data_IF_260229919655
#
_entry.id   IF_260229919655
#
_cell.length_a   1.000
_cell.length_b   1.000
_cell.length_c   1.000
_cell.angle_alpha   90.00
_cell.angle_beta   90.00
_cell.angle_gamma   90.00
#
_symmetry.space_group_name_H-M   'P 1'
#
loop_
_entity.id
_entity.type
_entity.pdbx_description
1 polymer ?
#
# COMPACT_ATOMS: atom_id res chain seq x y z
N UNK A 1 -0.27 11.87 42.51
CA UNK A 1 -1.24 10.94 42.68
C UNK A 1 -0.95 9.23 43.58
N UNK A 2 0.26 9.28 43.51
CA UNK A 2 0.87 8.01 44.28
C UNK A 2 0.66 8.09 45.74
N UNK A 3 0.84 9.72 46.09
CA UNK A 3 1.17 9.92 47.53
C UNK A 3 -0.48 10.16 48.37
N UNK A 4 -1.45 9.95 47.18
CA UNK A 4 -3.00 10.54 48.31
C UNK A 4 -3.14 8.88 48.39
N UNK A 5 -3.11 7.48 47.81
CA UNK A 5 -3.81 6.71 47.92
C UNK A 5 -3.12 5.95 49.49
N UNK A 6 -1.61 6.34 49.72
CA UNK A 6 -0.81 6.25 50.71
C UNK A 6 -1.14 6.70 51.96
N UNK A 7 -2.27 7.78 51.68
CA UNK A 7 -2.52 8.43 53.16
C UNK A 7 -3.80 8.12 53.32
N UNK A 8 -5.18 7.67 52.22
CA UNK A 8 -6.70 7.20 52.68
C UNK A 8 -6.44 5.82 52.94
N UNK A 9 -4.85 5.04 53.34
CA UNK A 9 -5.76 3.30 53.82
C UNK A 9 -4.91 3.33 55.37
N UNK A 10 -4.97 4.79 56.00
CA UNK A 10 -4.97 4.87 57.59
C UNK A 10 -6.57 4.64 57.79
N UNK A 11 -6.59 3.75 58.89
CA UNK A 11 -8.25 3.81 59.72
C UNK A 11 -8.40 5.69 60.15
N UNK A 12 -8.79 6.46 59.26
CA UNK A 12 -9.33 7.73 59.09
C UNK A 12 -9.51 7.98 60.71
N UNK A 13 -8.67 8.42 61.34
CA UNK A 13 -8.64 8.25 63.03
C UNK A 13 -10.45 8.85 63.64
N UNK A 14 -10.94 9.59 62.80
CA UNK A 14 -12.54 9.94 62.93
C UNK A 14 -12.96 8.43 63.17
N UNK A 15 -13.17 7.19 62.22
CA UNK A 15 -13.68 5.97 62.75
C UNK A 15 -13.30 4.99 63.98
N UNK A 16 -11.75 5.21 64.05
CA UNK A 16 -11.08 4.88 65.40
C UNK A 16 -11.72 5.49 66.59
N UNK A 17 -11.83 7.03 66.58
CA UNK A 17 -12.78 7.72 67.59
C UNK A 17 -14.20 7.10 68.07
N UNK A 18 -15.34 7.39 66.64
CA UNK A 18 -16.50 6.99 66.85
C UNK A 18 -16.85 5.29 66.85
N UNK A 19 -15.92 4.35 66.69
CA UNK A 19 -15.92 3.03 67.41
C UNK A 19 -15.84 3.08 68.80
N UNK A 20 -14.62 3.81 69.56
CA UNK A 20 -14.45 4.21 70.84
C UNK A 20 -15.74 4.80 71.33
N UNK A 21 -16.01 5.85 70.91
CA UNK A 21 -17.60 6.56 71.25
C UNK A 21 -18.52 5.63 71.49
N UNK A 22 -18.88 4.50 70.50
CA UNK A 22 -20.06 3.51 70.85
C UNK A 22 -19.48 2.44 71.84
N UNK A 23 -18.80 2.73 71.93
CA UNK A 23 -18.23 1.43 72.85
C UNK A 23 -18.35 1.83 74.77
N UNK A 24 -17.83 2.94 74.67
CA UNK A 24 -18.03 3.69 75.49
C UNK A 24 -19.74 4.21 76.08
N UNK A 25 -20.33 4.22 75.09
CA UNK A 25 -21.62 4.40 75.29
C UNK A 25 -22.45 2.82 75.34
N UNK A 26 -21.92 1.53 75.01
CA UNK A 26 -22.27 0.65 75.39
C UNK A 26 -21.49 0.25 76.92
N UNK A 27 -20.50 0.17 76.83
CA UNK A 27 -20.05 -0.01 78.47
C UNK A 27 -20.97 0.89 79.87
N UNK A 28 -20.88 2.40 79.49
CA UNK A 28 -22.43 2.89 79.93
C UNK A 28 -23.44 2.01 80.30
N UNK A 29 -23.91 1.79 78.92
CA UNK A 29 -25.35 1.52 79.03
C UNK A 29 -25.47 0.15 80.05
N UNK A 30 -24.82 -0.70 79.97
CA UNK A 30 -24.32 -2.00 80.73
C UNK A 30 -24.61 -1.22 82.09
N UNK A 31 -23.30 -1.08 82.77
CA UNK A 31 -23.19 -0.37 83.84
C UNK A 31 -24.36 0.20 84.64
N UNK A 32 -24.71 1.09 83.72
CA UNK A 32 -26.35 1.82 84.42
C UNK A 32 -27.17 0.96 84.59
N UNK A 33 -27.20 -0.15 84.06
CA UNK A 33 -28.58 -1.22 83.69
C UNK A 33 -28.16 -1.45 85.56
N UNK A 34 -27.67 -1.96 86.35
CA UNK A 34 -26.87 -2.65 87.11
C UNK A 34 -26.95 -1.35 88.61
N UNK A 35 -27.10 -0.31 87.88
CA UNK A 35 -26.99 1.00 88.91
C UNK A 35 -28.41 1.55 89.59
N UNK A 36 -28.80 1.25 90.95
CA UNK A 36 -29.83 1.93 91.23
C UNK A 36 -30.33 3.26 91.32
N UNK A 37 -30.84 3.90 89.96
CA UNK A 37 -30.55 5.78 89.86
C UNK A 37 -31.74 6.23 91.13
N UNK A 38 -32.36 5.49 91.82
CA UNK A 38 -33.26 6.08 92.68
C UNK A 38 -32.62 6.76 94.29
N UNK A 39 -31.34 6.13 94.04
CA UNK A 39 -30.61 6.67 95.03
C UNK A 39 -30.08 8.07 94.86
N UNK A 40 -29.86 8.83 93.36
CA UNK A 40 -29.14 9.89 92.82
C UNK A 40 -30.79 11.25 92.69
N UNK A 41 -31.53 10.57 92.98
CA UNK A 41 -32.52 11.76 92.81
C UNK A 41 -33.20 11.49 91.52
N UNK A 42 -33.02 10.40 90.63
CA UNK A 42 -33.80 10.79 89.11
C UNK A 42 -35.12 9.47 89.69
N UNK A 43 -36.12 10.18 89.04
CA UNK A 43 -37.45 9.23 89.41
C UNK A 43 -38.16 8.71 88.15
N UNK A 44 -37.06 8.35 86.94
CA UNK A 44 -37.08 7.52 86.10
C UNK A 44 -36.93 6.18 85.91
N UNK A 45 -37.57 5.01 85.98
CA UNK A 45 -36.76 3.93 85.31
C UNK A 45 -35.48 4.01 84.64
N UNK A 46 -34.86 3.01 85.26
CA UNK A 46 -33.50 3.07 84.67
C UNK A 46 -33.72 2.88 83.07
N UNK A 47 -34.68 1.68 83.29
CA UNK A 47 -35.09 0.64 81.44
C UNK A 47 -35.13 2.44 80.34
N UNK A 48 -35.50 3.60 80.52
CA UNK A 48 -35.47 4.57 79.54
C UNK A 48 -34.11 5.04 78.81
N UNK A 49 -33.25 5.38 80.02
CA UNK A 49 -31.97 5.48 79.81
C UNK A 49 -31.28 4.31 79.04
N UNK A 50 -30.60 2.98 79.54
CA UNK A 50 -30.49 2.44 78.94
C UNK A 50 -30.72 1.72 77.47
N UNK A 51 -32.02 2.12 77.40
CA UNK A 51 -32.63 2.13 75.73
C UNK A 51 -32.30 2.86 75.21
N UNK A 52 -31.98 4.66 75.29
CA UNK A 52 -31.17 5.22 74.41
C UNK A 52 -29.83 5.14 74.57
N UNK A 53 -29.10 4.83 75.35
CA UNK A 53 -27.89 4.88 75.53
C UNK A 53 -27.66 3.61 73.87
N UNK A 54 -27.94 2.45 74.03
CA UNK A 54 -27.82 1.40 73.22
C UNK A 54 -28.28 1.65 72.37
N UNK A 55 -29.76 2.52 71.53
CA UNK A 55 -30.11 3.34 70.54
C UNK A 55 -28.92 3.89 70.15
N UNK A 56 -28.61 5.29 70.66
CA UNK A 56 -27.46 6.29 69.89
C UNK A 56 -26.07 5.09 70.20
N UNK A 57 -25.79 4.04 70.69
CA UNK A 57 -25.17 3.72 70.32
C UNK A 57 -25.08 2.54 68.43
N UNK A 58 -26.13 2.12 68.58
CA UNK A 58 -26.70 1.47 67.53
C UNK A 58 -26.42 2.17 65.96
N UNK A 59 -27.08 3.81 65.75
CA UNK A 59 -27.18 4.86 65.10
C UNK A 59 -25.82 4.89 65.50
N UNK A 60 -24.75 5.22 65.92
CA UNK A 60 -22.97 5.83 65.92
C UNK A 60 -22.61 4.27 65.29
N UNK A 61 -22.55 3.02 65.89
CA UNK A 61 -22.11 2.28 64.95
C UNK A 61 -22.89 2.24 63.59
N UNK A 62 -24.48 2.03 63.46
CA UNK A 62 -24.13 2.61 62.03
C UNK A 62 -23.90 3.28 60.77
N UNK A 63 -23.45 4.52 61.22
CA UNK A 63 -23.34 5.33 60.60
C UNK A 63 -21.75 5.45 60.33
N UNK A 64 -21.26 5.32 61.21
CA UNK A 64 -19.62 3.82 61.53
C UNK A 64 -19.40 2.92 60.20
N UNK A 65 -20.18 2.04 60.03
CA UNK A 65 -20.36 1.24 58.96
C UNK A 65 -21.06 2.08 57.78
N UNK A 66 -21.62 2.38 57.72
CA UNK A 66 -21.91 3.71 56.27
C UNK A 66 -20.61 4.24 55.81
N UNK A 67 -20.04 5.02 56.66
CA UNK A 67 -18.87 5.91 56.43
C UNK A 67 -17.58 5.00 55.93
N UNK A 68 -17.58 3.49 56.37
CA UNK A 68 -16.53 2.74 56.01
C UNK A 68 -17.33 2.11 54.58
N UNK A 69 -18.54 1.96 54.46
CA UNK A 69 -18.82 1.36 53.13
C UNK A 69 -18.53 2.52 51.69
N UNK A 70 -18.76 3.83 52.29
CA UNK A 70 -18.48 4.86 51.08
C UNK A 70 -16.85 5.18 51.19
N UNK A 71 -16.42 4.92 51.67
CA UNK A 71 -14.96 5.14 51.71
C UNK A 71 -14.08 3.75 50.68
N UNK A 72 -14.70 2.69 51.55
CA UNK A 72 -14.68 1.04 50.41
C UNK A 72 -15.24 1.48 49.14
N UNK A 73 -16.00 2.19 48.38
CA UNK A 73 -16.56 2.60 46.95
C UNK A 73 -15.84 3.61 46.51
N UNK A 74 -15.50 4.40 47.14
CA UNK A 74 -14.52 5.59 46.61
C UNK A 74 -12.76 4.64 46.18
N UNK A 75 -12.34 3.63 47.05
CA UNK A 75 -11.21 3.44 46.46
C UNK A 75 -11.35 2.52 45.65
N UNK A 76 -13.03 1.63 45.59
CA UNK A 76 -12.55 0.86 44.40
C UNK A 76 -13.07 1.54 43.14
N UNK A 77 -13.74 2.70 43.00
CA UNK A 77 -13.90 3.79 41.46
C UNK A 77 -12.76 4.58 41.38
N UNK A 78 -11.63 4.37 42.32
CA UNK A 78 -9.92 5.08 41.71
C UNK A 78 -9.73 3.89 41.34
N UNK A 79 -9.42 2.38 41.94
CA UNK A 79 -9.23 1.41 41.37
C UNK A 79 -9.38 0.96 39.70
N UNK A 80 -10.60 1.11 39.88
CA UNK A 80 -11.64 0.81 38.44
C UNK A 80 -11.48 2.03 37.01
N UNK A 81 -10.87 3.45 38.07
CA UNK A 81 -10.63 4.22 37.05
C UNK A 81 -8.99 4.02 36.41
N UNK A 82 -8.51 3.53 37.00
CA UNK A 82 -6.83 3.35 36.74
C UNK A 82 -6.90 2.09 35.86
N UNK A 83 -7.34 1.08 36.21
CA UNK A 83 -7.53 -0.04 35.18
C UNK A 83 -8.63 0.87 33.73
N UNK A 84 -9.18 1.10 34.00
CA UNK A 84 -10.00 1.78 32.22
C UNK A 84 -8.73 2.90 31.70
N UNK A 85 -7.60 3.65 32.84
CA UNK A 85 -7.00 4.29 31.95
C UNK A 85 -5.80 3.49 31.48
N UNK A 86 -4.74 2.67 31.73
CA UNK A 86 -4.46 1.79 31.39
C UNK A 86 -5.10 0.66 30.25
N UNK A 87 -5.94 -0.06 30.01
CA UNK A 87 -6.89 -0.67 29.01
C UNK A 87 -7.04 0.75 28.06
N UNK A 88 -7.43 1.76 27.91
CA UNK A 88 -7.21 2.73 26.71
C UNK A 88 -6.09 2.65 26.42
N UNK A 89 -5.36 3.30 27.38
CA UNK A 89 -3.71 3.42 26.78
C UNK A 89 -3.29 1.87 26.39
N UNK A 90 -3.25 0.85 26.59
CA UNK A 90 -3.28 -0.46 25.85
C UNK A 90 -3.53 -0.49 23.98
N UNK A 91 -4.78 -0.01 24.22
CA UNK A 91 -5.89 0.01 23.48
C UNK A 91 -5.47 0.99 22.14
N UNK A 92 -4.63 2.04 22.40
CA UNK A 92 -4.19 3.32 21.82
C UNK A 92 -3.14 2.65 21.00
N UNK A 93 -2.11 2.03 22.02
CA UNK A 93 -0.72 1.56 21.48
C UNK A 93 -0.86 0.43 20.46
N UNK A 94 -2.36 -0.40 20.60
CA UNK A 94 -2.21 -1.33 19.85
C UNK A 94 -2.86 -0.99 18.61
N UNK A 95 -4.06 0.31 18.23
CA UNK A 95 -4.01 0.75 17.30
C UNK A 95 -2.93 1.06 16.08
N UNK A 96 -1.52 2.22 17.26
CA UNK A 96 -0.76 2.33 16.45
C UNK A 96 0.20 1.14 16.02
N UNK A 97 0.64 0.28 16.41
CA UNK A 97 1.09 -0.71 16.24
C UNK A 97 0.02 -1.42 14.96
N UNK A 98 -0.70 -1.59 14.97
CA UNK A 98 -1.64 -2.47 13.72
C UNK A 98 -1.81 -1.00 12.48
N UNK A 99 -1.51 -0.05 12.85
CA UNK A 99 -1.33 1.54 11.82
C UNK A 99 0.24 1.09 11.17
N UNK A 100 1.14 0.76 11.92
CA UNK A 100 2.66 0.60 11.89
C UNK A 100 2.75 -0.56 10.75
N UNK A 101 1.65 -1.36 11.28
CA UNK A 101 1.99 -2.98 10.44
C UNK A 101 1.24 -2.69 9.11
N UNK A 102 0.39 -1.94 9.07
CA UNK A 102 -0.49 -1.79 7.51
C UNK A 102 0.38 -0.84 6.71
N UNK A 103 1.06 0.07 7.27
CA UNK A 103 2.18 1.02 6.38
C UNK A 103 3.34 0.07 6.13
N UNK A 104 3.66 -0.87 6.99
CA UNK A 104 4.91 -1.69 6.66
C UNK A 104 4.64 -3.11 5.78
N UNK A 105 3.52 -3.38 5.86
CA UNK A 105 2.38 -4.03 5.00
C UNK A 105 2.51 -3.69 3.60
N UNK A 106 1.88 -1.91 3.51
CA UNK A 106 2.06 -1.13 2.00
C UNK A 106 3.73 -1.32 1.36
N UNK A 107 4.50 -1.00 2.25
CA UNK A 107 6.21 -0.82 1.72
C UNK A 107 6.55 -2.42 1.26
N UNK A 108 6.18 -3.50 2.33
CA UNK A 108 6.63 -5.00 1.60
C UNK A 108 6.37 -5.24 0.26
N UNK A 109 4.69 -4.97 0.10
CA UNK A 109 4.26 -5.35 -1.31
C UNK A 109 4.52 -4.72 -2.06
N UNK A 110 5.38 -3.12 -2.02
CA UNK A 110 5.58 -2.50 -2.97
C UNK A 110 7.42 -2.65 -3.53
N UNK A 111 8.09 -2.88 -2.41
CA UNK A 111 9.26 -3.58 -2.87
C UNK A 111 9.39 -4.95 -3.13
N UNK A 112 8.10 -5.62 -2.62
CA UNK A 112 8.47 -7.36 -4.07
C UNK A 112 8.05 -6.44 -5.52
N UNK A 113 7.02 -5.64 -5.16
CA UNK A 113 6.59 -5.03 -6.51
C UNK A 113 7.73 -5.01 -7.51
N UNK A 114 8.86 -4.10 -6.86
CA UNK A 114 9.86 -3.12 -7.78
C UNK A 114 10.66 -4.41 -8.18
N UNK A 115 11.32 -5.28 -6.99
CA UNK A 115 11.95 -6.69 -7.13
C UNK A 115 11.96 -7.39 -8.17
N UNK A 116 10.59 -7.94 -8.28
CA UNK A 116 10.18 -8.74 -9.10
C UNK A 116 10.27 -8.17 -10.84
N UNK A 117 9.86 -6.66 -11.05
CA UNK A 117 9.99 -6.05 -12.06
C UNK A 117 11.75 -6.14 -12.23
N UNK A 118 12.45 -5.16 -11.35
CA UNK A 118 13.75 -4.99 -11.83
C UNK A 118 14.60 -6.84 -11.81
N UNK A 119 14.35 -7.81 -11.57
CA UNK A 119 14.77 -9.45 -12.00
C UNK A 119 13.88 -9.60 -13.05
N UNK A 120 13.26 -8.92 -13.69
CA UNK A 120 12.69 -9.26 -15.00
C UNK A 120 13.64 -8.43 -16.06
N UNK A 121 13.95 -7.40 -15.50
CA UNK A 121 14.55 -6.35 -16.76
C UNK A 121 15.96 -7.41 -16.82
N UNK A 122 16.55 -7.77 -15.69
CA UNK A 122 18.12 -8.24 -15.54
C UNK A 122 18.08 -9.62 -15.96
N UNK A 123 16.79 -10.87 -15.74
CA UNK A 123 17.09 -11.66 -16.39
C UNK A 123 16.88 -11.97 -18.11
N UNK A 124 15.91 -10.99 -18.59
CA UNK A 124 16.28 -10.10 -20.09
C UNK A 124 17.43 -9.44 -20.41
N UNK A 125 18.33 -8.56 -19.98
CA UNK A 125 19.19 -8.52 -20.12
C UNK A 125 20.82 -9.69 -20.09
N UNK A 126 20.03 -10.53 -19.15
CA UNK A 126 20.91 -11.76 -19.30
C UNK A 126 20.82 -12.81 -20.70
N UNK A 127 19.28 -13.07 -20.88
CA UNK A 127 19.37 -13.24 -22.03
C UNK A 127 19.82 -12.60 -23.38
N UNK A 128 19.44 -11.65 -23.59
CA UNK A 128 20.31 -10.93 -24.96
C UNK A 128 21.60 -11.09 -24.83
N UNK A 129 22.41 -11.09 -23.79
CA UNK A 129 24.01 -11.28 -23.95
C UNK A 129 24.76 -12.76 -23.90
N UNK A 130 23.30 -13.51 -23.11
CA UNK A 130 24.03 -14.80 -23.41
C UNK A 130 23.84 -15.69 -24.92
N UNK A 131 22.92 -15.19 -25.65
CA UNK A 131 22.44 -15.32 -26.94
C UNK A 131 22.62 -14.40 -27.74
N UNK A 132 23.59 -13.47 -27.59
CA UNK A 132 24.08 -12.69 -28.93
C UNK A 132 22.94 -11.91 -29.82
N UNK A 133 21.92 -12.11 -28.87
CA UNK A 133 20.64 -11.28 -29.60
C UNK A 133 20.93 -9.72 -29.92
N UNK A 134 21.96 -9.44 -29.77
CA UNK A 134 22.01 -7.51 -30.62
C UNK A 134 22.18 -7.95 -32.12
N UNK A 135 23.57 -8.97 -32.55
CA UNK A 135 24.41 -9.12 -33.31
C UNK A 135 23.51 -9.81 -34.63
N UNK A 136 22.05 -11.03 -34.00
CA UNK A 136 21.23 -11.51 -34.89
C UNK A 136 19.99 -10.43 -34.80
N UNK A 137 19.72 -9.11 -34.32
CA UNK A 137 18.71 -8.30 -34.43
C UNK A 137 18.97 -7.31 -35.50
N UNK A 138 21.03 -6.80 -35.81
CA UNK A 138 21.14 -6.06 -36.53
C UNK A 138 21.26 -7.19 -37.80
N UNK A 139 21.81 -7.97 -38.46
CA UNK A 139 21.90 -8.93 -39.48
C UNK A 139 20.83 -9.16 -39.88
N UNK A 140 19.35 -9.09 -39.24
CA UNK A 140 18.27 -9.37 -39.57
C UNK A 140 17.69 -7.98 -40.67
N UNK A 141 17.93 -7.00 -39.57
CA UNK A 141 17.40 -5.51 -39.72
C UNK A 141 17.91 -4.95 -41.16
N UNK A 142 19.44 -5.44 -41.55
CA UNK A 142 19.72 -4.97 -42.46
C UNK A 142 19.36 -5.58 -43.79
N UNK A 143 18.71 -6.73 -43.82
CA UNK A 143 18.34 -7.14 -45.28
C UNK A 143 15.97 -6.39 -44.93
N UNK A 144 16.03 -6.48 -43.84
CA UNK A 144 14.72 -5.76 -43.77
C UNK A 144 14.92 -4.48 -43.77
N UNK A 145 15.44 -3.59 -43.45
CA UNK A 145 15.64 -2.06 -43.37
C UNK A 145 15.61 -1.51 -45.15
N UNK A 146 16.67 -2.27 -46.20
CA UNK A 146 17.11 -1.93 -47.68
C UNK A 146 15.18 -2.59 -47.97
N UNK A 147 14.42 -3.74 -47.32
CA UNK A 147 13.02 -3.78 -48.56
C UNK A 147 12.33 -3.09 -47.95
N UNK A 148 12.03 -2.12 -46.86
CA UNK A 148 11.55 -0.69 -45.87
C UNK A 148 11.21 -0.02 -47.22
N UNK A 149 12.82 0.50 -46.91
CA UNK A 149 12.77 1.88 -48.34
C UNK A 149 12.76 1.34 -49.74
N UNK A 150 13.03 0.18 -50.37
CA UNK A 150 12.76 -0.02 -51.49
C UNK A 150 10.71 0.30 -51.72
N UNK A 151 10.21 -0.46 -50.93
CA UNK A 151 8.77 -0.61 -50.40
C UNK A 151 7.97 1.29 -50.46
N UNK A 152 8.87 1.61 -49.39
CA UNK A 152 8.65 3.38 -49.63
C UNK A 152 8.80 4.40 -51.20
N UNK A 153 10.15 4.09 -51.63
CA UNK A 153 10.24 4.50 -52.93
C UNK A 153 9.22 3.98 -53.77
N UNK A 154 8.66 2.89 -53.78
CA UNK A 154 6.90 2.59 -54.83
C UNK A 154 6.11 3.60 -54.35
N UNK A 155 5.72 3.48 -53.22
CA UNK A 155 4.71 3.93 -52.53
C UNK A 155 4.23 5.48 -52.63
N UNK A 156 6.09 6.10 -53.15
CA UNK A 156 5.77 7.47 -53.02
C UNK A 156 5.79 8.09 -54.86
N UNK A 157 6.08 7.06 -55.49
CA UNK A 157 6.04 7.08 -56.97
C UNK A 157 4.07 7.15 -57.13
N UNK A 158 3.49 6.49 -56.31
CA UNK A 158 2.17 5.74 -56.58
C UNK A 158 1.61 6.96 -55.84
N UNK A 159 1.87 7.37 -55.05
CA UNK A 159 0.96 8.33 -53.99
C UNK A 159 1.58 10.20 -53.87
N UNK A 160 0.85 10.77 -53.84
CA UNK A 160 1.15 11.99 -53.24
C UNK A 160 1.83 12.36 -51.95
N UNK A 161 3.11 13.17 -51.11
CA UNK A 161 3.39 13.16 -50.57
C UNK A 161 2.57 13.62 -48.86
N UNK A 162 1.08 14.04 -49.65
CA UNK A 162 0.17 14.10 -48.20
C UNK A 162 -1.04 12.84 -48.34
N UNK A 163 -1.17 12.45 -48.93
CA UNK A 163 -1.83 10.86 -48.87
C UNK A 163 -1.67 10.19 -47.95
N UNK A 164 -3.15 9.99 -47.08
CA UNK A 164 -3.06 9.39 -45.98
C UNK A 164 -3.02 7.44 -46.59
N UNK A 165 -3.85 7.50 -47.34
CA UNK A 165 -3.69 5.96 -48.04
C UNK A 165 -2.58 5.37 -48.31
N UNK A 166 -1.52 6.34 -48.45
CA UNK A 166 0.34 5.78 -48.80
C UNK A 166 0.83 5.58 -47.46
N UNK A 167 0.79 6.22 -46.57
CA UNK A 167 1.02 5.83 -45.13
C UNK A 167 0.69 4.82 -44.59
N UNK A 168 -0.84 4.59 -44.91
CA UNK A 168 -1.36 3.62 -44.39
C UNK A 168 -0.93 1.81 -45.48
N UNK A 169 -0.76 2.50 -46.64
CA UNK A 169 -0.20 1.22 -46.92
C UNK A 169 1.00 0.84 -46.64
N UNK A 170 1.81 1.61 -45.94
CA UNK A 170 3.62 1.55 -46.17
C UNK A 170 3.58 0.82 -44.96
N UNK A 171 2.64 1.67 -43.53
CA UNK A 171 2.80 0.86 -42.30
C UNK A 171 2.50 -0.67 -42.48
N UNK A 172 0.88 -1.21 -43.53
CA UNK A 172 0.61 -2.49 -43.48
C UNK A 172 1.60 -3.17 -44.08
N UNK A 173 2.29 -2.74 -45.26
CA UNK A 173 3.43 -3.20 -45.92
C UNK A 173 4.96 -3.49 -44.83
N UNK A 174 5.07 -2.69 -44.01
CA UNK A 174 5.82 -2.73 -42.53
C UNK A 174 5.46 -4.08 -41.95
N UNK A 175 4.23 -4.17 -41.27
CA UNK A 175 4.04 -4.83 -40.43
C UNK A 175 4.51 -6.39 -41.28
N UNK A 176 3.59 -6.87 -42.34
CA UNK A 176 3.26 -7.98 -43.25
C UNK A 176 4.78 -8.35 -43.90
N UNK A 177 5.93 -7.83 -44.03
CA UNK A 177 7.22 -7.93 -44.79
C UNK A 177 7.46 -8.55 -43.24
N UNK A 178 7.76 -7.80 -42.14
CA UNK A 178 8.01 -7.87 -41.00
C UNK A 178 8.21 -9.84 -40.57
N UNK A 179 6.56 -9.93 -40.36
CA UNK A 179 6.48 -11.53 -40.43
C UNK A 179 6.76 -12.18 -41.64
N UNK A 180 6.99 -12.05 -42.64
CA UNK A 180 7.62 -12.93 -43.78
C UNK A 180 9.03 -13.01 -43.70
N UNK A 181 9.63 -12.19 -43.24
CA UNK A 181 11.26 -12.02 -43.39
C UNK A 181 11.17 -12.37 -42.35
N UNK A 182 10.81 -12.43 -41.24
CA UNK A 182 11.42 -13.03 -39.62
C UNK A 182 11.20 -14.69 -40.04
N UNK A 183 10.18 -15.02 -40.81
CA UNK A 183 9.75 -16.35 -40.42
C UNK A 183 11.36 -16.76 -41.92
N UNK A 184 11.54 -16.76 -42.69
CA UNK A 184 12.66 -16.57 -43.67
C UNK A 184 14.30 -16.80 -42.83
N UNK A 185 14.12 -16.08 -42.22
CA UNK A 185 15.30 -15.66 -41.32
C UNK A 185 15.82 -17.10 -40.71
N UNK A 186 17.17 -17.78 -40.78
CA UNK A 186 17.73 -18.97 -40.00
C UNK A 186 17.36 -18.84 -38.26
N UNK A 187 17.55 -17.81 -37.59
CA UNK A 187 17.22 -17.65 -36.16
C UNK A 187 16.46 -17.14 -35.79
N UNK A 188 15.21 -16.31 -36.67
CA UNK A 188 13.72 -16.64 -36.32
C UNK A 188 13.54 -16.70 -34.96
N UNK A 189 13.90 -18.27 -34.36
CA UNK A 189 13.30 -18.18 -32.69
C UNK A 189 13.88 -18.26 -32.19
N UNK A 190 15.27 -17.44 -32.01
CA UNK A 190 15.81 -16.67 -31.02
C UNK A 190 15.23 -15.12 -30.97
N UNK A 191 15.09 -14.08 -32.18
CA UNK A 191 14.25 -12.85 -32.14
C UNK A 191 12.46 -12.98 -31.86
N UNK A 192 12.27 -14.52 -32.12
CA UNK A 192 10.46 -14.49 -31.56
C UNK A 192 10.47 -14.51 -29.96
N UNK A 193 11.64 -15.43 -29.32
CA UNK A 193 11.96 -15.56 -27.47
C UNK A 193 12.27 -14.25 -26.94
N UNK A 194 13.41 -13.37 -28.01
CA UNK A 194 13.72 -12.29 -27.33
C UNK A 194 12.66 -10.60 -27.39
N UNK A 195 11.44 -11.15 -28.47
CA UNK A 195 10.29 -10.20 -28.53
C UNK A 195 9.26 -10.55 -27.22
N UNK A 196 8.91 -12.04 -27.54
CA UNK A 196 8.26 -12.36 -26.30
C UNK A 196 8.45 -12.41 -24.55
N UNK A 197 10.10 -11.94 -24.70
CA UNK A 197 10.25 -11.88 -23.38
C UNK A 197 10.58 -10.50 -23.11
N UNK A 198 10.70 -9.42 -24.05
CA UNK A 198 10.17 -8.12 -23.90
C UNK A 198 8.78 -7.68 -23.39
N UNK A 199 7.90 -7.98 -24.12
CA UNK A 199 6.60 -8.36 -23.67
C UNK A 199 6.23 -8.97 -22.50
N UNK A 200 6.76 -10.24 -22.19
CA UNK A 200 6.87 -10.62 -20.55
C UNK A 200 6.50 -9.57 -19.45
N UNK A 201 8.27 -8.97 -20.10
CA UNK A 201 8.58 -7.84 -18.95
C UNK A 201 7.76 -6.57 -19.03
N UNK A 202 7.26 -6.15 -20.23
CA UNK A 202 6.89 -5.48 -20.13
C UNK A 202 5.21 -5.53 -19.44
N UNK A 203 4.52 -6.66 -19.45
CA UNK A 203 3.26 -7.10 -18.66
C UNK A 203 2.96 -7.14 -17.68
N UNK A 204 4.75 -7.28 -16.81
CA UNK A 204 4.94 -7.82 -15.73
C UNK A 204 4.87 -6.19 -14.69
N UNK A 205 5.50 -5.05 -15.71
CA UNK A 205 5.80 -3.45 -15.36
C UNK A 205 4.43 -3.07 -15.24
N UNK A 206 3.52 -3.09 -16.00
CA UNK A 206 2.46 -3.24 -16.53
C UNK A 206 1.11 -3.63 -15.11
N UNK A 207 1.50 -5.12 -14.74
CA UNK A 207 0.84 -5.51 -13.72
C UNK A 207 1.10 -5.03 -12.64
N UNK A 208 2.04 -4.47 -12.11
CA UNK A 208 2.23 -4.16 -10.83
C UNK A 208 2.27 -2.30 -10.86
N UNK A 209 2.26 -1.79 -12.23
CA UNK A 209 1.71 -0.24 -11.94
C UNK A 209 0.80 0.06 -11.10
N UNK A 210 -0.09 0.07 -10.68
CA UNK A 210 -1.40 0.07 -9.81
C UNK A 210 -0.69 -0.09 -8.33
N UNK A 211 -0.14 -0.90 -8.27
CA UNK A 211 0.53 -1.27 -6.79
C UNK A 211 1.64 0.50 -6.38
N UNK A 212 2.64 0.40 -7.52
CA UNK A 212 3.59 1.28 -7.80
C UNK A 212 3.32 2.62 -7.96
N UNK A 213 1.96 2.95 -8.35
CA UNK A 213 1.63 4.25 -9.00
C UNK A 213 2.79 4.92 -9.38
N UNK A 214 3.94 4.35 -10.42
CA UNK A 214 5.35 5.18 -10.62
C UNK A 214 4.79 4.57 -12.53
N UNK A 215 5.62 5.07 -13.18
CA UNK A 215 5.51 4.97 -14.85
C UNK A 215 7.23 4.64 -14.90
N UNK A 216 7.82 5.11 -14.34
CA UNK A 216 9.06 5.53 -13.86
C UNK A 216 10.02 3.41 -14.92
N UNK A 217 9.26 2.61 -14.49
CA UNK A 217 9.81 1.17 -14.92
C UNK A 217 9.89 0.83 -16.70
N UNK A 218 8.86 1.24 -17.33
CA UNK A 218 8.48 1.16 -18.56
C UNK A 218 9.49 2.08 -19.36
N UNK A 219 10.17 3.28 -18.74
CA UNK A 219 11.04 4.20 -19.31
C UNK A 219 12.44 3.13 -18.75
N UNK A 220 12.62 3.09 -17.88
CA UNK A 220 14.27 2.06 -17.23
C UNK A 220 14.19 0.82 -18.15
N UNK A 221 12.89 0.26 -18.45
CA UNK A 221 13.10 -0.84 -19.64
C UNK A 221 13.67 -0.46 -21.04
N UNK A 222 12.45 0.43 -21.62
CA UNK A 222 13.22 0.99 -22.64
C UNK A 222 14.75 1.37 -22.59
N UNK A 223 15.18 2.66 -21.92
CA UNK A 223 16.46 2.81 -21.88
C UNK A 223 17.58 2.06 -21.92
N UNK A 224 17.05 0.56 -21.70
CA UNK A 224 17.82 -0.58 -21.68
C UNK A 224 18.10 -1.07 -23.66
N UNK A 225 17.20 -0.81 -24.25
CA UNK A 225 17.54 -0.95 -25.52
C UNK A 225 17.98 -0.03 -26.06
N UNK A 226 18.82 -0.97 -27.45
CA UNK A 226 19.33 -0.08 -28.25
C UNK A 226 17.77 0.16 -29.32
N UNK A 227 18.33 1.48 -30.56
CA UNK A 227 17.53 1.60 -31.62
C UNK A 227 16.80 0.39 -32.10
N UNK A 228 18.01 -0.76 -32.86
CA UNK A 228 17.33 -1.75 -33.32
C UNK A 228 16.41 -2.69 -32.81
N UNK A 229 16.98 -2.69 -31.19
CA UNK A 229 16.07 -3.70 -30.24
C UNK A 229 14.75 -3.22 -30.42
N UNK A 230 14.57 -1.76 -30.22
CA UNK A 230 13.56 -1.04 -30.31
C UNK A 230 12.51 -1.69 -31.34
N UNK A 231 12.94 -1.13 -32.42
CA UNK A 231 12.65 -1.47 -33.82
C UNK A 231 12.24 -2.55 -34.08
N UNK A 232 12.75 -3.47 -33.70
CA UNK A 232 12.15 -5.11 -33.14
C UNK A 232 10.49 -5.28 -32.35
N UNK A 233 10.82 -4.52 -31.17
CA UNK A 233 9.39 -4.62 -30.21
C UNK A 233 8.57 -3.86 -30.62
N UNK A 234 8.43 -2.74 -31.25
CA UNK A 234 7.31 -2.07 -31.70
C UNK A 234 6.85 -2.64 -33.46
N UNK A 235 7.81 -2.79 -34.19
CA UNK A 235 7.62 -3.36 -35.44
C UNK A 235 6.30 -4.52 -35.20
N UNK A 236 6.90 -5.47 -34.24
CA UNK A 236 6.51 -6.99 -33.71
C UNK A 236 5.21 -6.66 -33.36
N UNK A 237 4.49 -5.33 -32.63
CA UNK A 237 3.37 -4.64 -31.88
C UNK A 237 2.56 -4.44 -32.70
N UNK A 238 2.75 -4.15 -33.90
CA UNK A 238 1.67 -3.84 -35.69
C UNK A 238 1.74 -5.36 -36.37
N UNK A 239 2.69 -5.86 -36.21
CA UNK A 239 2.65 -7.20 -36.80
C UNK A 239 1.68 -8.32 -36.56
N UNK A 240 1.13 -9.26 -37.83
CA UNK A 240 -0.18 -9.75 -37.40
C UNK A 240 0.58 -11.00 -36.95
N UNK A 241 -0.66 -11.67 -35.68
CA UNK A 241 0.09 -13.00 -35.36
C UNK A 241 1.05 -12.90 -33.95
N UNK A 242 1.47 -11.40 -33.42
CA UNK A 242 1.71 -11.52 -32.67
C UNK A 242 1.22 -10.58 -31.29
N UNK A 243 1.45 -10.56 -29.53
CA UNK A 243 0.61 -10.20 -29.20
C UNK A 243 1.01 -8.44 -28.68
N UNK A 244 -0.25 -7.85 -28.76
CA UNK A 244 -0.59 -6.69 -28.41
C UNK A 244 -0.17 -6.00 -26.64
N UNK A 245 0.84 -5.04 -26.94
CA UNK A 245 1.09 -4.51 -25.46
C UNK A 245 0.52 -3.23 -25.76
N UNK A 246 -0.01 -2.45 -24.72
CA UNK A 246 -0.44 -0.91 -24.15
C UNK A 246 0.55 -0.20 -24.12
N UNK A 247 1.64 -0.73 -23.67
CA UNK A 247 3.17 0.29 -23.51
C UNK A 247 3.64 0.68 -24.45
N UNK A 248 3.27 -0.20 -25.81
CA UNK A 248 4.29 0.02 -26.66
C UNK A 248 3.20 1.09 -27.52
N UNK A 249 2.93 2.14 -27.05
CA UNK A 249 2.35 3.22 -28.11
C UNK A 249 3.06 4.27 -28.58
N UNK A 250 2.60 4.41 -29.80
CA UNK A 250 3.15 4.67 -31.37
C UNK A 250 2.72 6.40 -31.31
N UNK A 251 3.81 7.19 -30.50
CA UNK A 251 3.45 8.88 -30.65
C UNK A 251 4.39 9.27 -31.50
N UNK A 252 4.79 10.43 -31.76
CA UNK A 252 5.09 10.92 -32.99
C UNK A 252 6.82 10.91 -32.53
N UNK A 253 7.72 10.81 -31.35
CA UNK A 253 9.06 10.88 -31.05
C UNK A 253 8.67 9.20 -31.03
N UNK A 254 8.81 8.04 -31.03
CA UNK A 254 8.51 6.88 -31.12
C UNK A 254 9.07 6.78 -32.30
N UNK A 255 7.67 7.03 -33.49
CA UNK A 255 7.81 6.65 -34.83
C UNK A 255 8.75 7.27 -35.59
N UNK A 256 9.07 8.97 -35.02
CA UNK A 256 10.30 9.50 -35.78
C UNK A 256 11.48 8.34 -35.86
N UNK A 257 12.07 8.21 -34.46
CA UNK A 257 13.12 7.29 -33.95
C UNK A 257 13.00 6.29 -35.05
N UNK A 258 12.05 5.19 -34.52
CA UNK A 258 11.75 3.93 -35.73
C UNK A 258 12.13 4.12 -37.16
N UNK A 259 11.90 5.17 -38.01
CA UNK A 259 11.78 5.63 -39.19
C UNK A 259 12.99 5.99 -39.31
N UNK A 260 14.02 7.05 -38.35
CA UNK A 260 15.31 7.25 -38.77
C UNK A 260 16.43 5.64 -38.71
N UNK A 261 15.39 4.86 -37.73
CA UNK A 261 16.38 3.70 -37.61
C UNK A 261 16.43 2.85 -39.09
N UNK A 262 15.10 2.60 -39.85
CA UNK A 262 14.77 1.89 -40.78
C UNK A 262 15.57 2.60 -41.86
N UNK A 263 15.58 4.16 -42.14
CA UNK A 263 16.42 4.80 -43.30
C UNK A 263 17.96 5.03 -42.96
N UNK A 264 18.65 4.72 -41.75
CA UNK A 264 19.53 4.74 -41.42
C UNK A 264 20.99 4.87 -42.54
N UNK A 265 20.74 3.91 -43.38
CA UNK A 265 21.38 3.37 -44.38
C UNK A 265 21.28 4.62 -46.01
N UNK A 266 20.02 4.82 -45.53
CA UNK A 266 19.77 4.92 -46.81
C UNK A 266 19.98 6.28 -47.17
N UNK A 267 19.86 6.84 -48.65
CA UNK A 267 20.12 7.89 -49.04
C UNK A 267 18.58 9.09 -48.67
N UNK A 268 17.37 8.82 -48.15
CA UNK A 268 16.81 9.34 -47.80
C UNK A 268 16.40 10.43 -46.88
N UNK A 269 16.26 11.48 -47.07
CA UNK A 269 16.22 12.56 -45.97
C UNK A 269 14.70 12.26 -45.11
N UNK A 270 14.58 12.00 -43.80
CA UNK A 270 13.39 11.74 -43.12
C UNK A 270 12.80 12.71 -42.46
N UNK A 271 13.35 13.02 -42.34
CA UNK A 271 12.43 15.46 -41.92
C UNK A 271 12.18 15.44 -43.15
N UNK A 272 12.49 15.36 -44.42
CA UNK A 272 11.93 16.26 -45.32
C UNK A 272 10.76 15.64 -46.15
N UNK A 273 11.12 13.84 -46.27
CA UNK A 273 10.16 13.24 -46.87
C UNK A 273 9.16 12.77 -45.82
N UNK A 274 9.20 12.29 -44.97
CA UNK A 274 7.72 11.97 -44.08
C UNK A 274 6.97 13.04 -43.31
N UNK A 275 5.72 12.70 -43.37
CA UNK A 275 4.90 13.83 -42.24
C UNK A 275 4.69 12.25 -40.98
N UNK A 276 5.11 12.21 -39.74
CA UNK A 276 5.56 11.88 -39.27
C UNK A 276 3.96 11.73 -38.09
N UNK A 277 3.27 12.71 -38.25
CA UNK A 277 1.87 12.52 -37.71
C UNK A 277 0.89 11.40 -38.46
N UNK A 278 0.48 11.81 -39.71
CA UNK A 278 -0.16 10.57 -40.70
C UNK A 278 0.46 9.54 -40.33
N UNK A 279 2.41 9.42 -40.49
CA UNK A 279 2.66 7.96 -39.85
C UNK A 279 2.32 7.32 -39.02
N UNK A 280 2.64 8.03 -37.79
CA UNK A 280 1.76 7.87 -36.40
C UNK A 280 0.12 7.01 -36.33
N UNK A 281 -0.65 8.15 -36.85
CA UNK A 281 -2.09 7.86 -37.46
C UNK A 281 -2.14 6.29 -37.59
N UNK A 282 -1.30 6.54 -38.66
CA UNK A 282 -1.35 5.09 -39.51
C UNK A 282 -0.86 3.65 -38.70
N UNK A 283 0.08 4.15 -38.19
CA UNK A 283 0.43 2.51 -37.23
C UNK A 283 -0.74 2.32 -36.02
N UNK A 284 -0.67 3.13 -35.36
CA UNK A 284 -1.94 3.19 -34.23
C UNK A 284 -3.02 2.51 -35.04
N UNK A 285 -3.64 3.10 -36.20
CA UNK A 285 -4.79 2.61 -36.99
C UNK A 285 -4.67 0.98 -37.66
N UNK A 286 -3.51 0.27 -37.98
CA UNK A 286 -3.60 -0.86 -37.77
C UNK A 286 -3.60 -1.80 -36.48
N UNK A 287 -2.75 -1.10 -35.19
CA UNK A 287 -2.68 -1.51 -34.14
C UNK A 287 -4.81 -1.97 -33.54
N UNK A 288 -5.32 -1.36 -33.87
CA UNK A 288 -6.82 -1.32 -33.61
C UNK A 288 -7.66 -1.93 -34.93
N UNK A 289 -7.29 -2.25 -35.77
CA UNK A 289 -7.77 -3.23 -37.10
C UNK A 289 -7.58 -5.12 -36.74
N UNK A 290 -6.84 -5.39 -35.78
CA UNK A 290 -6.50 -6.66 -35.60
C UNK A 290 -7.52 -7.09 -34.56
#
# INVERSE_FOLDING_TARGET
MENEVKDENKLSVRHVILLIIAGIFLIIGIVLGFINLNVIGLQKENHGYVSALFSISGVILYFTALLYQIKQYKLQVIELRKSIEAQTKSSFELEEQRKILEEQKGVLIKQNASAQIINAIDSFNQFKSRNGVYELIEKFLKGYNQKCTNNWITIERNYSKDNEAGYKQYALLLANNFVKELSEFDNASIIRKYVQFGYNTLYLIDKHNPILKDRHYSSLFHCQQNGPEMLILYISNIASGMPLYSNLEWGFYETKEIIEIIFRESIIDTEKTFNFLQLTKAFNEIKQND
#
